data_IF_870401133705
#
_entry.id   IF_870401133705
#
_cell.length_a   1.000
_cell.length_b   1.000
_cell.length_c   1.000
_cell.angle_alpha   90.00
_cell.angle_beta   90.00
_cell.angle_gamma   90.00
#
_symmetry.space_group_name_H-M   'P 1'
#
loop_
_entity.id
_entity.type
_entity.pdbx_description
1 polymer ?
#
# COMPACT_ATOMS: atom_id res chain seq x y z
N UNK A 1 37.87 6.14 -12.11
CA UNK A 1 37.07 4.71 -11.41
C UNK A 1 36.04 5.32 -10.67
N UNK A 2 36.07 6.80 -9.87
CA UNK A 2 34.94 7.00 -9.21
C UNK A 2 33.94 7.67 -10.16
N UNK A 3 33.39 7.95 -11.48
CA UNK A 3 32.41 8.22 -12.14
C UNK A 3 32.04 6.61 -12.64
N UNK A 4 33.00 5.70 -13.14
CA UNK A 4 32.37 5.06 -13.07
C UNK A 4 31.12 3.94 -12.23
N UNK A 5 32.04 3.70 -10.93
CA UNK A 5 31.21 3.74 -9.72
C UNK A 5 29.71 4.25 -9.37
N UNK A 6 29.85 5.38 -9.43
CA UNK A 6 28.26 6.31 -9.50
C UNK A 6 27.63 5.84 -11.06
N UNK A 7 28.20 5.52 -12.03
CA UNK A 7 27.12 5.38 -13.07
C UNK A 7 26.94 4.24 -13.11
N UNK A 8 27.35 3.61 -12.47
CA UNK A 8 27.38 1.49 -12.28
C UNK A 8 26.09 1.51 -11.02
N UNK A 9 25.89 2.70 -10.06
CA UNK A 9 24.77 2.41 -9.07
C UNK A 9 23.80 2.96 -9.68
N UNK A 10 23.45 4.21 -10.13
CA UNK A 10 22.36 4.79 -11.09
C UNK A 10 21.87 3.47 -12.12
N UNK A 11 22.75 3.28 -12.79
CA UNK A 11 22.32 1.96 -13.78
C UNK A 11 21.43 0.68 -12.78
N UNK A 12 22.07 0.33 -12.10
CA UNK A 12 21.90 -0.60 -11.42
C UNK A 12 20.26 0.03 -10.93
N UNK A 13 20.21 0.90 -10.04
CA UNK A 13 19.13 1.62 -9.80
C UNK A 13 17.81 1.66 -10.58
N UNK A 14 18.15 2.38 -11.88
CA UNK A 14 17.54 2.55 -12.91
C UNK A 14 17.19 0.45 -13.47
N UNK A 15 17.93 -0.09 -13.16
CA UNK A 15 17.44 -1.31 -14.07
C UNK A 15 16.57 -1.97 -13.02
N UNK A 16 16.63 -1.96 -11.48
CA UNK A 16 15.60 -2.15 -10.82
C UNK A 16 14.89 -1.55 -10.74
N UNK A 17 14.28 -0.21 -10.61
CA UNK A 17 13.14 0.34 -10.62
C UNK A 17 12.31 0.15 -12.51
N UNK A 18 13.18 -0.49 -13.37
CA UNK A 18 12.82 -0.76 -14.57
C UNK A 18 12.28 -2.22 -14.71
N UNK A 19 12.47 -3.26 -13.97
CA UNK A 19 12.49 -4.91 -13.66
C UNK A 19 11.11 -4.26 -12.54
N UNK A 20 10.91 -3.72 -12.08
CA UNK A 20 10.30 -3.63 -10.75
C UNK A 20 8.54 -2.99 -11.36
N UNK A 21 8.89 -2.38 -12.23
CA UNK A 21 7.73 -1.76 -13.14
C UNK A 21 7.06 -2.38 -14.14
N UNK A 22 8.01 -3.29 -14.95
CA UNK A 22 7.11 -4.52 -16.06
C UNK A 22 6.88 -5.32 -14.58
N UNK A 23 6.85 -5.50 -13.32
CA UNK A 23 6.41 -6.50 -12.83
C UNK A 23 4.80 -5.93 -11.91
N UNK A 24 4.74 -4.95 -12.43
CA UNK A 24 3.33 -3.83 -12.06
C UNK A 24 2.45 -3.85 -13.42
N UNK A 25 2.59 -4.80 -14.60
CA UNK A 25 1.65 -5.38 -15.23
C UNK A 25 0.37 -5.97 -14.27
N UNK A 26 -0.84 -5.40 -14.43
CA UNK A 26 -2.28 -5.68 -14.27
C UNK A 26 -2.19 -6.86 -14.06
N UNK A 27 -1.86 -7.57 -14.22
CA UNK A 27 -2.20 -9.27 -14.26
C UNK A 27 -3.96 -9.27 -14.29
N UNK A 28 -4.28 -9.26 -15.37
CA UNK A 28 -6.03 -9.92 -15.01
C UNK A 28 -6.50 -11.04 -14.67
N UNK A 29 -5.72 -11.89 -13.85
CA UNK A 29 -5.70 -13.21 -13.62
C UNK A 29 -6.37 -13.82 -12.29
N UNK A 30 -7.24 -12.39 -11.20
CA UNK A 30 -8.34 -12.89 -10.81
C UNK A 30 -10.02 -13.28 -11.65
N UNK A 31 -9.88 -14.28 -11.53
CA UNK A 31 -11.60 -14.28 -12.78
C UNK A 31 -12.93 -13.32 -12.01
N UNK A 32 -12.42 -11.98 -12.59
CA UNK A 32 -14.09 -11.14 -12.32
C UNK A 32 -15.41 -12.01 -12.49
N UNK A 33 -15.74 -13.53 -12.03
CA UNK A 33 -17.01 -13.75 -11.95
C UNK A 33 -18.07 -13.09 -11.41
N UNK A 34 -18.62 -11.93 -11.51
CA UNK A 34 -19.44 -11.66 -10.80
C UNK A 34 -20.25 -12.19 -9.57
N UNK A 35 -20.32 -12.47 -8.74
CA UNK A 35 -20.71 -13.32 -7.70
C UNK A 35 -22.51 -12.77 -7.66
N UNK A 36 -23.25 -13.04 -7.43
CA UNK A 36 -25.17 -12.44 -7.93
C UNK A 36 -25.18 -11.89 -6.38
N UNK A 37 -25.44 -10.53 -6.74
CA UNK A 37 -25.82 -9.88 -4.88
C UNK A 37 -24.50 -9.06 -4.75
N UNK A 38 -22.81 -9.37 -4.87
CA UNK A 38 -22.24 -9.19 -4.46
C UNK A 38 -21.55 -7.67 -5.36
N UNK A 39 -20.88 -6.78 -4.59
CA UNK A 39 -19.96 -5.60 -5.25
C UNK A 39 -18.61 -6.27 -4.91
N UNK A 40 -17.79 -5.79 -5.65
CA UNK A 40 -15.98 -5.75 -5.71
C UNK A 40 -15.56 -4.55 -4.84
N UNK A 41 -14.97 -4.61 -4.03
CA UNK A 41 -14.32 -3.73 -3.40
C UNK A 41 -12.74 -3.17 -3.94
N UNK A 42 -12.75 -2.58 -4.52
CA UNK A 42 -11.31 -2.90 -5.23
C UNK A 42 -10.61 -1.12 -5.53
N UNK A 43 -9.43 -1.16 -5.35
CA UNK A 43 -8.93 -0.09 -5.87
C UNK A 43 -8.93 0.62 -7.29
N UNK A 44 -9.35 2.22 -7.19
CA UNK A 44 -9.27 2.61 -8.41
C UNK A 44 -8.28 2.72 -9.21
N UNK A 45 -7.46 2.32 -10.75
CA UNK A 45 -6.65 3.14 -11.34
C UNK A 45 -5.95 3.99 -10.99
N UNK A 46 -6.47 4.86 -11.40
CA UNK A 46 -5.83 6.72 -11.03
C UNK A 46 -5.01 6.95 -9.81
N UNK A 47 -6.55 6.41 -8.72
CA UNK A 47 -5.43 5.77 -6.97
C UNK A 47 -3.88 5.24 -7.25
N UNK A 48 -3.85 4.32 -7.50
CA UNK A 48 -2.76 3.49 -7.83
C UNK A 48 -1.88 4.03 -8.33
N UNK A 49 -1.93 4.71 -9.57
CA UNK A 49 -1.15 5.28 -10.42
C UNK A 49 -0.30 6.69 -10.13
N UNK A 50 -1.56 7.48 -8.95
CA UNK A 50 -1.10 8.03 -8.10
C UNK A 50 -0.25 8.36 -7.15
N UNK A 51 -0.51 7.32 -6.44
CA UNK A 51 0.57 6.80 -5.31
C UNK A 51 2.01 5.96 -5.63
N UNK A 52 1.77 5.32 -6.62
CA UNK A 52 2.95 5.10 -6.93
C UNK A 52 3.97 6.08 -8.02
N UNK A 53 3.20 7.04 -8.64
CA UNK A 53 3.86 8.07 -9.35
C UNK A 53 4.69 8.88 -8.22
N UNK A 54 4.08 8.99 -7.10
CA UNK A 54 4.90 9.87 -5.88
C UNK A 54 5.73 9.19 -4.90
N UNK A 55 5.19 7.73 -5.00
CA UNK A 55 6.22 7.25 -4.44
C UNK A 55 7.92 6.66 -5.02
N UNK A 56 7.59 6.57 -6.57
CA UNK A 56 8.70 6.38 -7.45
C UNK A 56 9.38 8.13 -7.31
N UNK A 57 8.63 9.34 -7.20
CA UNK A 57 9.40 10.63 -6.82
C UNK A 57 10.24 10.62 -5.84
N UNK A 58 9.29 10.23 -4.67
CA UNK A 58 10.14 10.39 -3.43
C UNK A 58 11.24 9.43 -3.72
N UNK A 59 11.29 8.13 -3.88
CA UNK A 59 12.67 7.76 -3.99
C UNK A 59 13.47 7.66 -4.94
N UNK A 60 13.01 8.35 -5.92
CA UNK A 60 14.21 9.03 -7.19
C UNK A 60 14.86 10.62 -6.09
N UNK A 61 14.16 11.39 -5.32
CA UNK A 61 14.49 12.10 -4.72
C UNK A 61 15.44 11.56 -3.56
N UNK A 62 15.37 10.28 -2.74
CA UNK A 62 15.98 9.75 -2.32
C UNK A 62 17.46 9.47 -2.36
N UNK A 63 17.39 8.92 -4.07
CA UNK A 63 18.63 8.37 -4.65
C UNK A 63 19.73 9.55 -4.82
N UNK A 64 19.23 10.62 -5.14
CA UNK A 64 19.64 11.96 -5.32
C UNK A 64 20.27 12.42 -4.14
N UNK A 65 19.54 12.22 -2.79
CA UNK A 65 20.62 12.42 -1.58
C UNK A 65 21.69 11.65 -1.61
N UNK A 66 21.49 10.31 -1.46
CA UNK A 66 22.35 9.25 -1.31
C UNK A 66 23.66 9.74 -2.38
N UNK A 67 23.64 10.36 -3.34
CA UNK A 67 24.38 10.33 -4.76
C UNK A 67 25.25 11.85 -4.19
N UNK A 68 24.32 12.97 -3.80
CA UNK A 68 25.39 14.10 -3.20
C UNK A 68 25.69 14.00 -1.93
N UNK A 69 25.49 12.91 -1.47
CA UNK A 69 26.04 12.45 0.46
C UNK A 69 27.83 11.84 0.60
N UNK A 70 27.22 10.78 -1.21
CA UNK A 70 28.59 10.03 -1.51
C UNK A 70 29.62 11.02 -1.96
N UNK A 71 29.31 11.79 -2.40
CA UNK A 71 30.25 13.15 -3.11
C UNK A 71 30.60 13.75 -2.14
N UNK A 72 29.72 14.46 -1.52
CA UNK A 72 30.30 15.31 -0.42
C UNK A 72 31.04 14.96 0.66
N UNK A 73 30.80 13.48 0.74
CA UNK A 73 31.08 13.24 2.40
C UNK A 73 32.85 12.93 2.43
N UNK A 74 33.45 13.01 1.27
CA UNK A 74 35.08 12.97 1.03
C UNK A 74 35.13 14.42 1.86
N UNK A 75 34.91 15.43 1.46
CA UNK A 75 34.80 16.88 2.29
C UNK A 75 34.64 16.86 3.49
N UNK A 76 33.46 16.99 3.56
CA UNK A 76 32.76 17.24 4.78
C UNK A 76 31.68 16.13 5.37
N UNK A 77 32.20 15.31 6.45
CA UNK A 77 31.60 14.82 7.46
C UNK A 77 30.31 14.44 7.44
N UNK A 78 29.83 15.81 7.79
CA UNK A 78 28.36 16.09 8.66
C UNK A 78 27.59 15.97 7.79
N UNK A 79 27.82 15.80 6.17
CA UNK A 79 27.00 15.15 5.41
C UNK A 79 26.06 13.71 5.16
N UNK A 80 26.87 13.12 6.43
CA UNK A 80 26.42 11.62 6.42
C UNK A 80 24.69 11.90 7.14
N UNK A 81 24.73 12.71 7.68
CA UNK A 81 23.28 13.26 8.37
C UNK A 81 22.28 13.08 7.08
N UNK A 82 22.36 13.43 5.79
CA UNK A 82 21.00 13.69 4.70
C UNK A 82 20.89 11.71 4.46
N UNK A 83 21.70 10.73 5.17
CA UNK A 83 21.57 9.31 4.84
C UNK A 83 20.55 8.75 5.54
N UNK A 84 19.85 8.95 6.47
CA UNK A 84 18.44 8.80 7.20
C UNK A 84 17.47 8.99 6.38
N UNK A 85 17.68 10.81 6.28
CA UNK A 85 16.66 11.37 5.47
C UNK A 85 16.18 10.39 3.95
N UNK A 86 17.59 9.99 3.60
CA UNK A 86 17.27 9.68 1.65
C UNK A 86 16.46 7.78 2.16
N UNK A 87 17.06 7.36 2.96
CA UNK A 87 16.40 6.10 3.21
C UNK A 87 15.16 6.03 3.29
N UNK A 88 14.93 6.94 4.23
CA UNK A 88 13.54 7.17 4.49
C UNK A 88 12.58 7.79 3.45
N UNK A 89 13.08 8.62 2.53
CA UNK A 89 12.50 8.64 1.32
C UNK A 89 12.37 7.23 0.21
N UNK A 90 13.47 6.39 -0.14
CA UNK A 90 13.13 5.11 -0.29
C UNK A 90 12.31 3.83 0.18
N UNK A 91 12.13 4.52 1.26
CA UNK A 91 11.20 3.37 2.71
C UNK A 91 9.51 3.65 1.85
N UNK A 92 9.53 4.70 1.08
CA UNK A 92 8.45 4.97 0.35
C UNK A 92 7.51 4.22 -1.01
N UNK A 93 8.55 3.47 -1.39
CA UNK A 93 8.97 2.50 -2.08
C UNK A 93 8.33 1.34 -1.84
N UNK A 94 9.18 1.09 -1.04
CA UNK A 94 8.98 -0.20 0.03
C UNK A 94 7.31 -0.54 0.24
N UNK A 95 6.82 0.82 1.21
CA UNK A 95 5.61 0.49 1.79
C UNK A 95 5.09 0.61 0.36
N UNK A 96 4.66 1.66 -0.88
CA UNK A 96 3.52 1.17 -1.51
C UNK A 96 3.62 -0.45 -2.41
N UNK A 97 4.78 -0.72 -2.70
CA UNK A 97 4.91 -2.05 -2.79
C UNK A 97 4.59 -3.47 -1.85
N UNK A 98 4.87 -2.71 -0.81
CA UNK A 98 3.82 -4.01 0.18
C UNK A 98 2.19 -3.92 0.43
N UNK A 99 1.41 -2.50 0.01
CA UNK A 99 0.52 -2.53 -0.07
C UNK A 99 -0.28 -2.62 -1.27
N UNK A 100 0.58 -2.70 -2.23
CA UNK A 100 0.16 -3.15 -3.53
C UNK A 100 -0.25 -4.53 -3.80
N UNK A 101 0.83 -5.12 -3.41
CA UNK A 101 1.23 -6.96 -2.90
C UNK A 101 -0.15 -7.31 -2.61
N UNK A 102 -0.29 -5.93 -1.33
CA UNK A 102 -1.50 -7.18 -0.30
C UNK A 102 -3.08 -6.84 -1.30
N UNK A 103 -3.23 -6.02 -1.94
CA UNK A 103 -4.72 -5.36 -3.07
C UNK A 103 -4.17 -6.81 -3.74
N UNK A 104 -3.09 -7.01 -4.52
CA UNK A 104 -3.01 -8.23 -5.19
C UNK A 104 -3.49 -9.61 -4.78
N UNK A 105 -3.24 -9.28 -3.41
CA UNK A 105 -3.65 -10.85 -3.48
C UNK A 105 -4.98 -11.25 -2.45
N UNK A 106 -5.29 -10.70 -2.88
CA UNK A 106 -7.07 -10.70 -2.33
C UNK A 106 -8.11 -9.82 -3.10
N UNK A 107 -8.97 -10.34 -3.13
CA UNK A 107 -10.31 -9.95 -3.68
C UNK A 107 -11.67 -9.46 -3.02
N UNK A 108 -12.07 -8.54 -2.52
CA UNK A 108 -13.14 -8.27 -1.54
C UNK A 108 -14.44 -7.83 -1.92
N UNK A 109 -15.21 -9.15 -1.49
CA UNK A 109 -16.35 -8.85 -2.63
C UNK A 109 -17.68 -8.48 -1.00
N UNK A 110 -18.55 -7.43 -1.76
CA UNK A 110 -19.64 -7.10 -0.35
C UNK A 110 -20.91 -7.27 -0.56
N UNK A 111 -21.96 -7.73 0.16
CA UNK A 111 -22.73 -8.22 -0.15
C UNK A 111 -23.93 -7.10 0.90
N UNK A 112 -24.24 -5.92 0.34
CA UNK A 112 -25.12 -5.03 1.77
C UNK A 112 -26.08 -5.54 1.78
N UNK A 113 -26.66 -5.86 1.28
CA UNK A 113 -28.12 -6.75 1.81
C UNK A 113 -28.08 -7.92 2.60
N UNK A 114 -27.52 -8.59 2.81
CA UNK A 114 -27.16 -9.56 3.93
C UNK A 114 -25.75 -9.78 4.88
N UNK A 115 -25.23 -8.18 4.37
CA UNK A 115 -23.59 -7.64 5.17
C UNK A 115 -22.91 -8.83 5.33
N UNK A 116 -23.13 -9.76 4.21
CA UNK A 116 -21.41 -10.92 4.10
C UNK A 116 -20.60 -9.89 3.18
N UNK A 117 -19.70 -10.47 3.55
CA UNK A 117 -18.32 -10.01 3.17
C UNK A 117 -17.19 -11.70 2.56
N UNK A 118 -17.51 -12.04 1.58
CA UNK A 118 -16.34 -12.93 0.89
C UNK A 118 -15.20 -12.28 0.44
N UNK A 119 -14.12 -12.61 1.00
CA UNK A 119 -12.71 -13.24 0.71
C UNK A 119 -12.22 -14.11 -0.31
N UNK A 120 -11.47 -13.42 -1.77
CA UNK A 120 -11.47 -14.78 -2.29
C UNK A 120 -9.70 -13.98 -2.16
N UNK A 121 -9.01 -15.09 -2.13
CA UNK A 121 -7.64 -14.95 -1.82
C UNK A 121 -6.64 -15.71 -2.92
N UNK A 122 -5.41 -15.17 -3.20
CA UNK A 122 -4.67 -15.51 -4.92
C UNK A 122 -4.05 -17.19 -4.34
N UNK A 123 -3.26 -17.33 -3.06
CA UNK A 123 -2.82 -17.89 -2.06
C UNK A 123 -3.76 -17.99 -0.61
N UNK A 124 -4.09 -19.25 -0.86
CA UNK A 124 -5.20 -19.48 1.12
C UNK A 124 -6.25 -19.88 0.32
N UNK A 125 -7.25 -20.40 2.00
CA UNK A 125 -8.38 -20.86 1.55
C UNK A 125 -9.42 -19.20 0.88
N UNK A 126 -10.37 -19.52 0.28
CA UNK A 126 -11.53 -18.16 0.22
C UNK A 126 -12.47 -18.51 1.94
N UNK A 127 -12.77 -17.64 2.13
CA UNK A 127 -13.63 -17.57 3.29
C UNK A 127 -14.60 -16.25 3.40
N UNK A 128 -15.80 -16.58 4.15
CA UNK A 128 -16.79 -15.25 4.10
C UNK A 128 -17.15 -15.55 5.78
N UNK A 129 -17.51 -13.87 5.86
CA UNK A 129 -18.00 -13.71 7.27
C UNK A 129 -19.29 -12.73 7.01
N UNK A 130 -19.75 -12.39 8.04
CA UNK A 130 -20.88 -11.96 8.29
C UNK A 130 -20.17 -10.20 9.28
N UNK A 131 -20.58 -9.21 8.74
CA UNK A 131 -19.71 -7.97 9.02
C UNK A 131 -20.28 -7.73 10.69
N UNK A 132 -21.80 -7.96 10.74
CA UNK A 132 -22.02 -7.67 12.38
C UNK A 132 -22.00 -8.78 13.37
N UNK A 133 -21.91 -9.90 12.52
CA UNK A 133 -21.99 -11.06 14.00
C UNK A 133 -20.13 -11.71 13.90
N UNK A 134 -18.96 -11.08 12.96
CA UNK A 134 -17.74 -12.06 12.94
C UNK A 134 -16.86 -11.12 13.20
N UNK A 135 -16.94 -9.73 13.11
CA UNK A 135 -16.15 -8.58 13.36
C UNK A 135 -16.44 -8.53 15.09
N UNK A 136 -14.64 -8.77 15.68
CA UNK A 136 -14.77 -8.14 16.66
C UNK A 136 -14.52 -6.96 17.11
N UNK A 137 -13.23 -6.74 15.86
CA UNK A 137 -12.62 -5.03 16.39
C UNK A 137 -12.31 -4.91 15.01
N UNK A 138 -12.13 -3.37 14.61
CA UNK A 138 -11.37 -2.76 13.65
C UNK A 138 -10.55 -1.50 13.87
N UNK A 139 -9.62 -1.73 13.46
CA UNK A 139 -8.13 -0.63 13.67
C UNK A 139 -7.73 0.07 12.90
N UNK A 140 -7.34 1.19 12.55
CA UNK A 140 -6.88 2.27 11.23
C UNK A 140 -5.29 1.85 11.65
N UNK A 141 -4.85 1.64 10.55
CA UNK A 141 -3.20 1.70 10.95
C UNK A 141 -2.68 2.81 10.04
N UNK A 142 -1.93 3.95 10.33
CA UNK A 142 -1.74 5.03 9.62
C UNK A 142 0.09 5.52 9.59
N UNK A 143 -0.13 6.13 8.63
CA UNK A 143 1.22 6.66 8.53
C UNK A 143 1.78 7.49 9.91
N UNK A 144 2.47 7.72 10.36
CA UNK A 144 2.75 9.43 11.29
C UNK A 144 2.65 10.81 10.46
N UNK A 145 3.21 10.26 8.57
CA UNK A 145 3.53 11.24 8.02
C UNK A 145 2.27 11.60 6.91
N UNK A 146 1.44 12.38 6.95
CA UNK A 146 0.32 12.97 6.06
C UNK A 146 1.61 14.24 4.72
N UNK A 147 1.55 13.41 3.98
CA UNK A 147 2.53 13.66 2.86
C UNK A 147 1.40 14.16 2.11
N UNK A 148 1.75 15.55 1.58
CA UNK A 148 -0.14 16.18 1.07
C UNK A 148 -0.88 15.11 -0.04
N UNK A 149 -2.00 14.58 0.19
CA UNK A 149 -2.76 13.83 -0.14
C UNK A 149 -2.30 12.26 -0.09
N UNK A 150 -1.53 11.71 0.62
CA UNK A 150 -1.34 10.20 0.80
C UNK A 150 -0.71 10.05 1.62
N UNK A 151 -2.34 9.40 2.49
CA UNK A 151 -1.76 8.71 4.05
C UNK A 151 -1.45 7.13 3.29
N UNK A 152 -0.81 6.72 3.49
CA UNK A 152 -0.69 5.01 3.94
C UNK A 152 -1.05 4.98 5.28
N UNK A 153 -2.08 3.70 5.01
CA UNK A 153 -2.72 3.25 5.90
C UNK A 153 -3.30 1.95 5.28
N UNK A 154 -3.99 1.55 6.50
CA UNK A 154 -4.57 0.11 6.12
C UNK A 154 -5.52 -0.20 7.36
N UNK A 155 -6.57 -0.63 7.13
CA UNK A 155 -8.08 -1.21 8.00
C UNK A 155 -7.31 -2.48 8.75
N UNK A 156 -7.40 -2.81 9.49
CA UNK A 156 -7.10 -3.94 10.38
C UNK A 156 -8.53 -4.23 11.14
N UNK A 157 -9.47 -5.58 10.18
CA UNK A 157 -9.90 -5.90 10.71
C UNK A 157 -10.01 -7.25 11.50
N UNK A 158 -10.36 -7.32 12.55
CA UNK A 158 -9.94 -8.59 13.63
C UNK A 158 -11.50 -9.49 14.04
N UNK A 159 -11.27 -10.74 12.76
CA UNK A 159 -12.64 -11.71 13.04
C UNK A 159 -12.41 -12.68 14.29
N UNK A 160 -13.59 -13.24 14.73
CA UNK A 160 -13.03 -14.48 15.68
C UNK A 160 -11.65 -15.54 15.13
N UNK A 161 -11.88 -15.65 14.32
CA UNK A 161 -10.49 -16.58 13.80
C UNK A 161 -9.20 -16.27 12.70
N UNK A 162 -9.62 -15.09 12.06
CA UNK A 162 -8.74 -14.48 11.33
C UNK A 162 -8.41 -13.00 11.31
N UNK A 163 -7.71 -12.45 11.01
CA UNK A 163 -7.27 -10.87 10.60
C UNK A 163 -7.32 -10.42 9.17
N UNK A 164 -8.37 -9.77 8.97
CA UNK A 164 -8.60 -8.76 7.51
C UNK A 164 -7.46 -7.39 7.31
N UNK A 165 -6.37 -7.46 6.55
CA UNK A 165 -6.10 -6.17 6.28
C UNK A 165 -6.36 -5.37 4.92
N UNK A 166 -7.09 -4.49 5.13
CA UNK A 166 -7.55 -3.57 3.84
C UNK A 166 -6.47 -2.35 3.30
N UNK A 167 -5.67 -2.36 2.70
CA UNK A 167 -5.15 -1.00 2.44
C UNK A 167 -5.96 0.14 1.66
N UNK A 168 -5.45 1.29 2.58
CA UNK A 168 -6.09 2.33 2.41
C UNK A 168 -6.33 2.84 0.68
N UNK A 169 -5.71 2.21 -0.02
CA UNK A 169 -5.74 1.57 -1.27
C UNK A 169 -6.99 1.90 -2.03
N UNK A 170 -8.19 0.62 -1.46
CA UNK A 170 -9.55 0.52 -1.94
C UNK A 170 -10.34 1.52 -1.49
N UNK A 171 -10.10 2.43 0.05
CA UNK A 171 -10.79 3.02 0.41
C UNK A 171 -11.49 4.50 -0.07
N UNK A 172 -10.65 4.90 -1.47
CA UNK A 172 -11.26 6.15 -1.36
C UNK A 172 -11.74 6.26 -3.74
N UNK A 173 -12.48 6.88 -3.59
CA UNK A 173 -13.25 7.26 -5.04
C UNK A 173 -14.00 6.05 -5.66
N UNK A 174 -14.81 5.13 -5.28
CA UNK A 174 -16.10 4.09 -5.72
C UNK A 174 -16.89 4.12 -4.92
N UNK A 175 -18.62 4.08 -5.15
CA UNK A 175 -19.38 4.11 -4.42
C UNK A 175 -19.88 2.86 -3.64
N UNK A 176 -19.30 1.93 -4.19
CA UNK A 176 -19.24 0.59 -3.73
C UNK A 176 -18.30 0.41 -2.43
N UNK A 177 -17.18 0.61 -2.54
CA UNK A 177 -16.22 1.26 -1.59
C UNK A 177 -16.91 1.56 -0.56
N UNK A 178 -17.32 2.95 -0.62
CA UNK A 178 -17.73 4.04 0.47
C UNK A 178 -18.81 3.40 1.78
N UNK A 179 -19.99 2.70 0.72
CA UNK A 179 -21.08 1.62 1.55
C UNK A 179 -19.99 0.74 2.53
N UNK A 180 -18.97 0.06 1.98
CA UNK A 180 -18.29 -0.85 2.45
C UNK A 180 -17.70 -0.01 3.64
N UNK A 181 -16.90 0.45 3.87
CA UNK A 181 -15.99 1.60 4.70
C UNK A 181 -17.27 2.73 5.48
N UNK A 182 -18.27 3.11 5.42
CA UNK A 182 -19.53 3.88 5.93
C UNK A 182 -19.94 3.52 6.73
N UNK A 183 -20.06 1.59 6.54
CA UNK A 183 -21.02 0.86 7.44
C UNK A 183 -20.34 0.23 8.31
N UNK A 184 -18.93 -0.33 8.18
CA UNK A 184 -17.57 -0.17 9.04
C UNK A 184 -18.03 1.00 10.14
N UNK A 185 -17.58 2.02 9.58
CA UNK A 185 -17.56 3.37 10.19
C UNK A 185 -18.64 3.39 10.99
N UNK A 186 -20.02 3.24 11.32
CA UNK A 186 -21.62 3.78 12.17
C UNK A 186 -21.47 2.67 12.52
N UNK A 187 -21.00 1.44 12.62
CA UNK A 187 -21.50 0.11 13.43
C UNK A 187 -20.39 -0.29 14.24
N UNK A 188 -19.12 0.05 14.31
CA UNK A 188 -18.07 -0.12 14.66
C UNK A 188 -17.07 1.20 15.58
N UNK A 189 -16.25 1.06 16.97
CA UNK A 189 -15.67 1.95 17.15
C UNK A 189 -14.25 1.89 17.06
N UNK A 190 -13.26 2.68 15.81
CA UNK A 190 -12.49 2.34 15.29
C UNK A 190 -11.33 3.36 15.86
N UNK A 191 -10.39 2.43 16.17
CA UNK A 191 -9.35 2.58 17.20
C UNK A 191 -8.29 2.55 15.80
N UNK A 192 -7.33 4.49 15.90
CA UNK A 192 -6.11 4.36 15.10
C UNK A 192 -5.27 3.93 16.03
N UNK A 193 -4.43 4.10 15.26
CA UNK A 193 -2.84 3.87 15.34
C UNK A 193 -2.34 4.29 14.57
N UNK A 194 -0.95 5.03 14.84
CA UNK A 194 0.09 5.99 13.97
C UNK A 194 1.41 4.96 14.07
N UNK A 195 2.10 4.65 12.58
CA UNK A 195 3.60 4.14 12.40
C UNK A 195 4.16 5.06 11.71
N UNK A 196 5.19 4.65 11.56
CA UNK A 196 6.07 5.90 10.59
C UNK A 196 6.13 4.81 9.50
N UNK A 197 6.11 3.63 9.52
CA UNK A 197 5.67 2.75 8.10
C UNK A 197 4.65 1.58 8.60
N UNK A 198 3.71 1.82 7.94
CA UNK A 198 2.53 1.14 8.27
C UNK A 198 2.37 -0.33 7.44
N UNK A 199 3.23 -1.15 7.48
CA UNK A 199 3.76 -2.14 6.83
C UNK A 199 2.79 -3.24 7.01
N UNK A 200 2.16 -4.20 6.00
CA UNK A 200 0.89 -5.25 6.03
C UNK A 200 1.64 -6.40 6.26
#
# INVERSE_FOLDING_TARGET
MRFLIIGLIILIAYLMIRKKFSLFGFTEDMSRNLKSGFQLIEASSPVIQANLKKSVSNAMMGVVLILITVLLFMKIKIVLFLLPIAFFLLGYLFLFNNHFSKLKSQQIWYNAKTNEVFIEQLKGENYTFNMFKDIEAVQKIESIQTTKGLLYGYYRIKLKNKILEIPYLVAENKPANNLFFDTIAQNFNIVTQKRIFPII
#
